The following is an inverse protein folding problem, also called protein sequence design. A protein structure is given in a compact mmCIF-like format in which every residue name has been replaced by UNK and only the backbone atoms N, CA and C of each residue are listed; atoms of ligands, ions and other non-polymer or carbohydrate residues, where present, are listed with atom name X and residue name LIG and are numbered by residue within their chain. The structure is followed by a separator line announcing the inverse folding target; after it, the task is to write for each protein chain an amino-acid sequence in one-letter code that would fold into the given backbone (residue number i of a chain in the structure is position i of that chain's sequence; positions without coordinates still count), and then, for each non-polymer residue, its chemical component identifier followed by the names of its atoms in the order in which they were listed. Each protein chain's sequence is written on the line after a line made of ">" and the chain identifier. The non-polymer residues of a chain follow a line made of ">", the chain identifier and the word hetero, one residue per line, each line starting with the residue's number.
data_IF_426491843963
#
_entry.id   IF_426491843963
#
_cell.length_a   1.000
_cell.length_b   1.000
_cell.length_c   1.000
_cell.angle_alpha   90.00
_cell.angle_beta   90.00
_cell.angle_gamma   90.00
#
_symmetry.space_group_name_H-M   'P 1'
#
loop_
_entity.id
_entity.type
_entity.pdbx_description
1 polymer ?
#
# COMPACT_ATOMS: atom_id res chain seq x y z
N UNK A 1 5.63 -34.47 -29.91
CA UNK A 1 4.19 -34.26 -30.36
C UNK A 1 3.25 -34.21 -28.70
N UNK A 2 2.16 -33.26 -28.25
CA UNK A 2 2.16 -31.86 -29.08
C UNK A 2 2.23 -30.85 -28.46
N UNK A 3 2.91 -29.77 -28.77
CA UNK A 3 2.66 -28.41 -28.48
C UNK A 3 0.85 -28.39 -28.61
N UNK A 4 0.08 -27.41 -28.01
CA UNK A 4 -1.07 -27.47 -28.32
C UNK A 4 -0.47 -26.14 -29.19
N UNK A 5 -0.84 -26.42 -30.67
CA UNK A 5 -0.95 -25.35 -31.63
C UNK A 5 -1.91 -24.06 -31.30
N UNK A 6 -1.82 -22.93 -31.00
CA UNK A 6 -2.45 -21.50 -30.84
C UNK A 6 -3.59 -21.92 -31.07
N UNK A 7 -4.84 -21.57 -30.70
CA UNK A 7 -6.12 -21.81 -30.89
C UNK A 7 -6.96 -21.22 -32.39
N UNK A 8 -5.86 -21.42 -33.26
CA UNK A 8 -6.58 -21.36 -34.91
C UNK A 8 -5.25 -21.90 -35.59
N UNK A 9 -4.55 -23.03 -35.04
CA UNK A 9 -3.56 -23.49 -36.55
C UNK A 9 -4.49 -25.23 -36.43
N UNK A 10 -5.16 -24.52 -37.42
CA UNK A 10 -5.76 -25.35 -38.31
C UNK A 10 -4.85 -25.62 -39.59
N UNK A 11 -4.08 -26.78 -39.39
CA UNK A 11 -2.82 -27.58 -40.09
C UNK A 11 -4.28 -28.63 -41.21
N UNK A 12 -5.53 -28.43 -40.90
CA UNK A 12 -6.27 -29.69 -42.09
C UNK A 12 -6.90 -28.97 -43.18
N UNK A 13 -6.10 -29.53 -44.23
CA UNK A 13 -6.53 -29.27 -45.59
C UNK A 13 -8.00 -28.62 -45.91
N UNK A 14 -8.82 -29.02 -44.97
CA UNK A 14 -10.40 -28.51 -44.89
C UNK A 14 -10.41 -27.46 -43.52
N UNK A 15 -9.88 -26.61 -42.79
CA UNK A 15 -10.11 -25.98 -41.69
C UNK A 15 -10.65 -25.18 -42.07
N UNK A 16 -11.72 -23.78 -42.46
CA UNK A 16 -11.85 -22.90 -42.91
C UNK A 16 -11.42 -21.72 -42.18
N UNK A 17 -11.16 -22.04 -40.65
CA UNK A 17 -10.27 -20.89 -40.23
C UNK A 17 -8.74 -20.91 -40.04
N UNK A 18 -8.12 -19.68 -40.82
CA UNK A 18 -6.78 -19.43 -41.00
C UNK A 18 -6.24 -19.27 -39.47
N UNK A 19 -4.81 -18.66 -39.07
CA UNK A 19 -3.87 -18.57 -38.12
C UNK A 19 -4.03 -16.62 -37.99
N UNK A 20 -4.48 -16.35 -39.48
CA UNK A 20 -4.66 -14.96 -39.38
C UNK A 20 -6.59 -14.76 -39.30
N UNK A 21 -7.45 -15.66 -39.76
CA UNK A 21 -8.96 -15.25 -39.35
C UNK A 21 -8.76 -15.26 -37.90
N UNK A 22 -8.21 -16.34 -36.72
CA UNK A 22 -8.18 -16.33 -35.09
C UNK A 22 -7.88 -15.19 -35.09
N UNK A 23 -6.75 -14.13 -35.08
CA UNK A 23 -5.47 -13.53 -34.97
C UNK A 23 -6.90 -11.82 -35.05
N UNK A 24 -7.51 -11.89 -36.11
CA UNK A 24 -8.03 -10.84 -36.55
C UNK A 24 -9.86 -10.87 -35.31
N UNK A 25 -10.01 -12.65 -35.43
CA UNK A 25 -11.15 -12.41 -34.74
C UNK A 25 -11.15 -12.00 -33.27
N UNK A 26 -9.74 -12.58 -32.51
CA UNK A 26 -9.42 -12.00 -31.34
C UNK A 26 -9.70 -10.71 -31.01
N UNK A 27 -9.01 -9.89 -31.89
CA UNK A 27 -8.99 -8.43 -32.10
C UNK A 27 -10.78 -7.70 -32.39
N UNK A 28 -11.20 -8.72 -33.06
CA UNK A 28 -12.64 -7.66 -33.08
C UNK A 28 -13.68 -8.14 -32.00
N UNK A 29 -13.36 -9.37 -30.97
CA UNK A 29 -13.78 -9.55 -29.74
C UNK A 29 -12.85 -8.72 -28.56
N UNK A 30 -11.77 -7.62 -28.95
CA UNK A 30 -11.24 -7.19 -28.03
C UNK A 30 -10.96 -5.72 -28.28
N UNK A 31 -11.82 -5.01 -29.60
CA UNK A 31 -11.63 -4.10 -29.73
C UNK A 31 -12.90 -2.82 -29.36
N UNK A 32 -13.01 -2.17 -28.55
CA UNK A 32 -13.87 -1.60 -27.78
C UNK A 32 -14.66 -0.68 -28.83
N UNK A 33 -13.80 0.24 -29.83
CA UNK A 33 -14.08 1.31 -30.92
C UNK A 33 -12.98 1.42 -31.81
N UNK A 34 -13.18 2.74 -32.54
CA UNK A 34 -12.99 2.83 -33.92
C UNK A 34 -11.47 2.33 -33.72
N UNK A 35 -10.34 2.74 -32.61
CA UNK A 35 -9.07 2.46 -32.50
C UNK A 35 -8.98 1.15 -31.57
N UNK A 36 -7.94 0.92 -32.45
CA UNK A 36 -7.51 -1.04 -31.75
C UNK A 36 -7.21 -0.40 -30.35
N UNK A 37 -7.81 -1.12 -29.68
CA UNK A 37 -6.90 -1.53 -27.97
C UNK A 37 -5.39 -1.96 -28.12
N UNK A 38 -4.06 -1.35 -27.58
CA UNK A 38 -2.61 -1.32 -27.64
C UNK A 38 -3.46 -2.96 -26.58
N UNK A 39 -3.10 -3.91 -27.65
CA UNK A 39 -2.56 -5.50 -26.82
C UNK A 39 -1.10 -5.79 -26.77
N UNK A 40 -0.51 -5.78 -25.50
CA UNK A 40 0.91 -5.66 -25.09
C UNK A 40 1.16 -7.48 -25.27
N UNK A 41 2.47 -7.84 -25.68
CA UNK A 41 3.18 -8.83 -25.68
C UNK A 41 3.59 -9.51 -24.73
N UNK A 42 3.03 -11.17 -23.74
CA UNK A 42 3.15 -10.73 -22.57
C UNK A 42 3.06 -12.12 -22.27
N UNK A 43 3.33 -12.82 -20.82
CA UNK A 43 2.50 -14.09 -20.21
C UNK A 43 1.15 -13.78 -19.81
N UNK A 44 0.07 -14.33 -19.48
CA UNK A 44 -0.73 -14.65 -18.64
C UNK A 44 -0.23 -14.81 -17.43
N UNK A 45 -0.89 -14.07 -16.44
CA UNK A 45 0.38 -14.66 -14.64
C UNK A 45 -0.89 -15.82 -14.40
N UNK A 46 0.22 -16.78 -13.84
CA UNK A 46 -0.06 -17.50 -13.32
C UNK A 46 0.35 -18.24 -11.79
N UNK A 47 0.78 -19.21 -11.04
CA UNK A 47 1.20 -19.49 -10.03
C UNK A 47 2.22 -20.75 -10.75
N UNK A 48 3.70 -20.52 -10.13
CA UNK A 48 4.77 -21.08 -10.53
C UNK A 48 5.82 -21.06 -11.78
N UNK A 49 5.71 -19.65 -11.62
CA UNK A 49 6.36 -18.70 -12.66
C UNK A 49 6.31 -19.23 -14.33
N UNK A 50 5.02 -19.18 -15.06
CA UNK A 50 4.76 -19.56 -16.22
C UNK A 50 6.23 -18.68 -17.05
N UNK A 51 6.74 -19.50 -17.85
CA UNK A 51 7.54 -19.44 -19.11
C UNK A 51 9.01 -19.44 -18.45
N UNK A 52 9.19 -19.38 -17.33
CA UNK A 52 11.05 -20.03 -16.96
C UNK A 52 11.54 -20.79 -17.89
N UNK A 53 12.84 -20.35 -18.21
CA UNK A 53 13.72 -21.95 -18.60
C UNK A 53 14.38 -22.24 -17.47
N UNK A 54 14.14 -23.15 -17.21
CA UNK A 54 15.26 -24.19 -16.35
C UNK A 54 16.25 -25.19 -16.86
N UNK A 55 17.02 -25.67 -15.96
CA UNK A 55 17.77 -26.73 -16.70
C UNK A 55 16.60 -28.14 -16.81
N UNK A 56 16.94 -28.95 -17.60
CA UNK A 56 15.79 -30.10 -17.13
C UNK A 56 16.33 -31.24 -16.71
N UNK A 57 15.30 -31.44 -16.15
CA UNK A 57 16.04 -32.63 -14.03
C UNK A 57 16.34 -34.18 -15.62
N UNK A 58 17.10 -34.59 -14.76
CA UNK A 58 17.99 -35.82 -15.64
C UNK A 58 18.75 -35.68 -16.50
N UNK A 59 18.29 -34.45 -17.33
CA UNK A 59 19.59 -34.05 -18.42
C UNK A 59 20.02 -32.73 -18.63
N UNK A 60 21.40 -32.97 -17.83
CA UNK A 60 21.87 -32.02 -17.80
C UNK A 60 22.47 -31.21 -19.04
N UNK A 61 22.16 -31.59 -20.35
CA UNK A 61 22.47 -31.13 -22.14
C UNK A 61 21.30 -30.33 -22.14
N UNK A 62 20.29 -30.28 -21.83
CA UNK A 62 19.05 -29.78 -22.36
C UNK A 62 17.90 -28.74 -20.86
N UNK A 63 17.48 -27.62 -21.58
CA UNK A 63 16.31 -27.11 -21.19
C UNK A 63 15.22 -27.63 -20.82
N UNK A 64 14.06 -27.22 -20.24
CA UNK A 64 12.54 -27.04 -20.27
C UNK A 64 12.26 -25.54 -20.06
N UNK A 65 11.27 -25.51 -20.95
CA UNK A 65 10.39 -24.10 -20.21
C UNK A 65 9.12 -24.73 -19.63
N UNK A 66 9.08 -23.94 -18.37
CA UNK A 66 7.77 -24.08 -18.05
C UNK A 66 6.88 -23.60 -18.29
N UNK A 67 5.52 -24.46 -18.36
CA UNK A 67 4.24 -24.18 -19.32
C UNK A 67 3.48 -22.56 -18.85
N UNK A 68 2.81 -22.60 -20.03
CA UNK A 68 2.51 -20.98 -20.03
C UNK A 68 1.33 -20.78 -20.72
N UNK A 69 0.57 -19.37 -20.93
CA UNK A 69 -0.10 -19.14 -21.94
C UNK A 69 0.35 -17.51 -22.37
N UNK A 70 0.78 -17.31 -23.70
CA UNK A 70 1.13 -15.97 -23.60
C UNK A 70 0.04 -15.30 -24.97
N UNK A 71 -0.02 -13.67 -24.76
CA UNK A 71 -0.52 -13.36 -25.94
C UNK A 71 0.87 -12.65 -26.64
N UNK A 72 0.26 -12.70 -28.03
CA UNK A 72 1.80 -12.12 -28.62
C UNK A 72 1.04 -11.40 -29.53
N UNK A 73 1.42 -10.00 -29.67
CA UNK A 73 1.38 -8.96 -30.85
C UNK A 73 1.90 -9.55 -32.15
N UNK A 74 1.45 -9.07 -33.14
CA UNK A 74 2.50 -9.64 -34.41
C UNK A 74 2.94 -8.37 -34.82
N UNK A 75 4.27 -7.80 -35.13
CA UNK A 75 4.73 -7.25 -35.87
C UNK A 75 4.46 -6.44 -37.24
N UNK A 76 3.65 -7.52 -37.66
CA UNK A 76 3.37 -7.70 -39.03
C UNK A 76 2.24 -7.16 -39.60
N UNK A 77 1.28 -7.05 -38.33
CA UNK A 77 -0.46 -6.87 -38.57
C UNK A 77 -0.96 -6.32 -36.80
N UNK A 78 -2.21 -6.19 -37.06
CA UNK A 78 -3.24 -5.90 -36.34
C UNK A 78 -3.41 -7.35 -35.37
N UNK A 79 -3.62 -7.05 -34.57
CA UNK A 79 -3.82 -8.09 -32.95
C UNK A 79 -3.11 -9.16 -32.57
N UNK A 80 -3.11 -9.77 -31.66
CA UNK A 80 -2.35 -11.14 -31.00
C UNK A 80 -2.96 -12.18 -31.50
N UNK A 81 -1.85 -12.83 -30.76
CA UNK A 81 -1.90 -14.83 -31.57
C UNK A 81 -2.12 -14.96 -30.02
N UNK A 82 -2.90 -16.09 -29.11
CA UNK A 82 -3.18 -16.33 -28.01
C UNK A 82 -2.26 -18.25 -28.22
N UNK A 83 -1.28 -17.73 -27.63
CA UNK A 83 -0.35 -19.08 -27.59
C UNK A 83 -0.26 -20.11 -26.21
N UNK A 84 -0.11 -21.52 -26.18
CA UNK A 84 -0.33 -22.05 -24.77
C UNK A 84 0.65 -23.54 -25.40
N UNK A 85 1.89 -23.20 -24.19
CA UNK A 85 2.80 -24.16 -24.08
C UNK A 85 2.35 -24.95 -23.13
N UNK A 86 2.26 -26.31 -23.31
CA UNK A 86 1.27 -27.08 -22.53
C UNK A 86 1.89 -28.21 -22.32
N UNK A 87 3.10 -28.82 -22.69
CA UNK A 87 3.78 -29.52 -22.68
C UNK A 87 5.37 -29.45 -22.84
N UNK A 88 5.96 -29.53 -21.25
CA UNK A 88 7.24 -28.76 -21.32
C UNK A 88 8.00 -30.22 -21.71
N UNK A 89 8.84 -30.03 -22.91
CA UNK A 89 9.50 -30.73 -23.04
C UNK A 89 11.06 -30.35 -23.56
N UNK A 90 12.06 -31.34 -22.70
CA UNK A 90 13.71 -31.00 -23.01
C UNK A 90 14.10 -30.28 -24.33
N UNK A 91 14.78 -28.89 -24.11
CA UNK A 91 15.35 -28.70 -25.43
C UNK A 91 16.86 -29.27 -25.57
N UNK A 92 17.25 -29.88 -25.87
CA UNK A 92 19.27 -30.29 -26.47
C UNK A 92 19.93 -28.83 -26.83
N UNK A 93 19.98 -28.14 -26.26
CA UNK A 93 20.96 -26.81 -26.14
C UNK A 93 22.56 -27.08 -26.64
N UNK A 94 22.66 -28.09 -26.29
CA UNK A 94 24.14 -28.71 -26.24
C UNK A 94 24.49 -29.57 -27.74
N UNK A 95 23.98 -30.12 -28.36
CA UNK A 95 23.56 -31.02 -29.47
C UNK A 95 24.24 -30.02 -30.73
N UNK A 96 23.31 -28.89 -31.14
CA UNK A 96 23.53 -28.72 -32.06
C UNK A 96 23.31 -26.66 -32.36
N UNK A 97 24.77 -26.43 -32.73
CA UNK A 97 26.08 -26.55 -33.01
C UNK A 97 26.21 -27.34 -31.40
N UNK A 98 27.54 -28.58 -31.68
CA UNK A 98 28.24 -29.33 -29.91
C UNK A 98 29.03 -27.97 -29.93
N UNK A 99 29.12 -28.12 -28.38
CA UNK A 99 29.82 -27.31 -27.94
C UNK A 99 31.31 -26.83 -28.49
N UNK A 100 31.56 -26.03 -28.91
CA UNK A 100 33.09 -25.83 -29.52
C UNK A 100 34.09 -24.94 -28.24
N UNK A 101 35.52 -24.92 -29.46
CA UNK A 101 36.66 -24.25 -27.64
C UNK A 101 35.97 -22.64 -27.80
N UNK A 102 35.27 -22.07 -28.01
CA UNK A 102 35.22 -20.63 -27.65
C UNK A 102 33.40 -20.48 -27.20
N UNK A 103 33.13 -19.49 -26.23
CA UNK A 103 32.09 -19.62 -25.92
C UNK A 103 30.92 -19.10 -26.65
N UNK A 104 29.39 -19.12 -26.45
CA UNK A 104 28.79 -18.34 -27.42
C UNK A 104 27.46 -18.09 -26.67
N UNK A 105 26.42 -16.95 -27.22
CA UNK A 105 25.40 -17.37 -26.34
C UNK A 105 24.27 -17.45 -26.89
N UNK A 106 23.34 -18.45 -26.83
CA UNK A 106 22.25 -19.50 -27.45
C UNK A 106 20.44 -18.23 -26.94
N UNK A 107 19.45 -18.45 -27.66
CA UNK A 107 18.14 -18.36 -27.02
C UNK A 107 17.39 -19.08 -27.26
N UNK A 108 16.30 -19.15 -26.11
CA UNK A 108 15.00 -19.96 -26.10
C UNK A 108 13.94 -19.27 -26.25
N UNK A 109 13.35 -19.09 -27.46
CA UNK A 109 12.26 -18.32 -27.78
C UNK A 109 10.85 -19.12 -28.42
N UNK A 110 10.02 -18.18 -28.24
CA UNK A 110 8.60 -18.35 -27.98
C UNK A 110 8.27 -17.80 -29.95
N UNK A 111 7.65 -18.34 -30.41
CA UNK A 111 7.31 -18.08 -32.26
C UNK A 111 6.43 -18.42 -32.20
N UNK A 112 5.76 -17.19 -33.52
CA UNK A 112 4.56 -18.01 -33.87
C UNK A 112 5.08 -17.44 -35.75
N UNK A 113 4.32 -18.62 -36.28
CA UNK A 113 4.27 -18.80 -37.90
C UNK A 113 2.78 -18.46 -38.20
N UNK A 114 2.97 -17.51 -39.30
CA UNK A 114 1.64 -17.09 -40.32
C UNK A 114 1.95 -17.26 -42.02
N UNK A 115 1.25 -18.09 -42.26
CA UNK A 115 1.33 -18.57 -43.62
C UNK A 115 0.86 -16.75 -44.21
N UNK A 116 0.10 -16.43 -43.54
CA UNK A 116 -0.27 -14.79 -44.58
C UNK A 116 0.67 -14.21 -44.66
N UNK A 117 1.64 -14.26 -43.72
CA UNK A 117 2.69 -13.52 -43.99
C UNK A 117 4.03 -14.28 -44.58
N UNK A 118 4.30 -12.81 -46.28
CA UNK A 118 5.52 -13.57 -46.80
C UNK A 118 7.09 -13.90 -45.88
N UNK A 119 7.01 -15.37 -46.44
CA UNK A 119 8.51 -15.58 -45.38
C UNK A 119 8.82 -16.78 -44.71
N UNK A 120 7.06 -16.67 -44.22
CA UNK A 120 6.17 -17.91 -43.23
C UNK A 120 6.29 -19.12 -44.20
N UNK A 121 7.02 -20.45 -43.93
CA UNK A 121 6.48 -21.78 -44.64
C UNK A 121 5.47 -22.16 -43.80
N UNK A 122 4.86 -22.00 -42.57
CA UNK A 122 3.93 -22.71 -42.10
C UNK A 122 2.96 -21.51 -41.46
N UNK A 123 2.06 -22.37 -41.01
CA UNK A 123 1.07 -21.85 -39.49
C UNK A 123 1.99 -22.40 -38.30
N UNK A 124 2.15 -21.59 -37.07
CA UNK A 124 2.36 -22.77 -35.69
C UNK A 124 2.88 -21.66 -34.71
N UNK A 125 2.55 -22.16 -33.64
CA UNK A 125 3.46 -21.88 -32.81
C UNK A 125 4.78 -22.97 -31.92
N UNK A 126 5.96 -22.74 -31.54
CA UNK A 126 6.80 -23.39 -31.57
C UNK A 126 7.79 -22.46 -29.98
N UNK A 127 7.84 -23.24 -29.09
CA UNK A 127 8.95 -22.83 -28.52
C UNK A 127 10.26 -23.77 -28.90
N UNK A 128 11.61 -22.89 -29.04
CA UNK A 128 12.89 -23.28 -29.46
C UNK A 128 13.99 -22.94 -29.30
N UNK A 129 14.87 -23.85 -29.22
CA UNK A 129 16.24 -22.82 -29.49
C UNK A 129 16.50 -22.09 -30.61
N UNK A 130 17.53 -21.41 -30.62
CA UNK A 130 18.26 -20.65 -31.74
C UNK A 130 19.31 -20.50 -31.08
N UNK A 131 20.58 -21.27 -31.90
CA UNK A 131 21.90 -21.09 -31.88
C UNK A 131 23.03 -20.13 -31.64
N UNK A 132 23.44 -19.22 -30.92
CA UNK A 132 24.74 -18.63 -31.42
C UNK A 132 26.28 -18.89 -32.00
N UNK A 133 26.51 -18.14 -32.95
CA UNK A 133 27.69 -18.10 -33.59
C UNK A 133 29.14 -18.38 -32.68
N UNK A 134 30.00 -19.40 -32.33
CA UNK A 134 31.06 -19.87 -31.63
C UNK A 134 31.85 -18.79 -31.80
N UNK A 135 32.55 -18.16 -30.56
CA UNK A 135 33.40 -16.78 -30.65
C UNK A 135 32.73 -15.52 -30.88
N UNK A 136 31.49 -15.48 -30.99
CA UNK A 136 30.63 -14.44 -30.86
C UNK A 136 29.62 -13.59 -29.68
N UNK A 137 30.09 -13.31 -29.03
CA UNK A 137 29.12 -13.26 -27.59
C UNK A 137 28.26 -11.92 -27.78
N UNK A 138 26.45 -12.72 -28.38
CA UNK A 138 25.68 -11.45 -28.66
C UNK A 138 24.45 -12.62 -29.33
N UNK A 139 23.45 -11.98 -29.20
CA UNK A 139 21.97 -12.76 -29.59
C UNK A 139 22.01 -12.80 -30.93
N UNK A 140 22.10 -14.24 -31.21
CA UNK A 140 21.56 -14.91 -32.56
C UNK A 140 20.66 -14.34 -33.07
N UNK A 141 21.20 -13.97 -34.84
CA UNK A 141 19.62 -13.68 -35.48
C UNK A 141 18.63 -14.82 -35.57
N UNK A 142 17.05 -14.61 -35.19
CA UNK A 142 16.20 -15.56 -35.19
C UNK A 142 15.35 -15.80 -36.86
N UNK A 143 15.52 -16.64 -37.71
CA UNK A 143 15.38 -17.27 -38.89
C UNK A 143 13.26 -17.53 -38.64
N UNK A 144 12.91 -17.23 -39.81
CA UNK A 144 11.65 -17.54 -40.01
C UNK A 144 11.06 -15.98 -39.39
N UNK A 145 9.84 -16.57 -39.09
CA UNK A 145 8.67 -15.22 -38.49
C UNK A 145 9.11 -14.46 -37.12
N UNK A 146 9.54 -13.34 -37.74
CA UNK A 146 9.84 -11.91 -37.00
C UNK A 146 8.62 -11.50 -35.66
N UNK A 147 7.64 -12.83 -35.60
CA UNK A 147 6.83 -12.83 -34.46
C UNK A 147 7.47 -13.14 -33.58
N UNK A 148 8.05 -13.10 -32.69
CA UNK A 148 8.46 -14.28 -31.50
C UNK A 148 9.17 -13.08 -30.13
N UNK A 149 9.20 -14.04 -29.42
CA UNK A 149 9.67 -13.22 -28.01
C UNK A 149 11.05 -14.33 -27.25
N UNK A 150 11.63 -13.55 -26.57
CA UNK A 150 12.65 -14.21 -26.55
C UNK A 150 12.40 -14.62 -25.08
N UNK A 151 12.15 -15.96 -24.58
CA UNK A 151 12.42 -15.91 -23.07
C UNK A 151 13.54 -16.45 -22.24
N UNK A 152 14.36 -17.06 -23.06
CA UNK A 152 15.61 -16.63 -21.86
C UNK A 152 16.68 -16.39 -22.84
N UNK A 153 18.01 -16.24 -22.55
CA UNK A 153 19.38 -16.28 -22.99
C UNK A 153 20.51 -17.33 -22.45
N UNK A 154 21.12 -18.02 -22.78
CA UNK A 154 21.63 -18.97 -21.87
C UNK A 154 23.40 -18.98 -22.47
N UNK A 155 23.67 -19.16 -21.51
CA UNK A 155 25.41 -18.10 -21.75
C UNK A 155 26.28 -19.30 -21.69
N UNK A 156 26.25 -20.14 -23.04
CA UNK A 156 27.36 -21.13 -23.03
C UNK A 156 28.54 -21.04 -22.84
N UNK A 157 29.22 -21.49 -22.07
CA UNK A 157 30.79 -21.60 -21.83
C UNK A 157 32.08 -22.13 -22.68
N UNK A 158 33.19 -22.38 -23.20
CA UNK A 158 33.89 -22.72 -24.31
C UNK A 158 34.08 -24.26 -23.18
N UNK A 159 33.73 -25.26 -24.07
CA UNK A 159 33.83 -26.77 -23.66
C UNK A 159 32.89 -27.31 -22.47
N UNK A 160 31.34 -26.03 -22.48
CA UNK A 160 30.56 -27.46 -21.58
C UNK A 160 29.96 -28.22 -22.08
N UNK A 161 30.17 -29.22 -21.17
CA UNK A 161 29.80 -30.46 -20.96
C UNK A 161 28.05 -30.94 -20.68
N UNK A 162 27.81 -29.76 -19.92
CA UNK A 162 26.60 -29.66 -19.01
C UNK A 162 26.12 -28.15 -18.44
N UNK A 163 24.69 -27.84 -18.52
CA UNK A 163 23.80 -26.31 -18.44
C UNK A 163 23.89 -26.64 -16.78
N UNK A 164 24.29 -25.26 -15.89
CA UNK A 164 24.39 -24.87 -14.73
C UNK A 164 23.13 -23.50 -14.89
N UNK A 165 22.60 -23.58 -13.93
CA UNK A 165 21.70 -22.20 -13.91
C UNK A 165 22.17 -21.02 -13.95
N UNK A 166 23.32 -20.69 -13.64
CA UNK A 166 24.07 -19.35 -13.78
C UNK A 166 24.39 -19.13 -15.08
N UNK A 167 24.68 -20.19 -16.54
CA UNK A 167 24.42 -20.40 -17.61
C UNK A 167 22.57 -19.77 -18.08
N UNK A 168 21.78 -19.51 -17.56
CA UNK A 168 20.32 -19.26 -17.91
C UNK A 168 20.13 -17.96 -17.50
N UNK A 169 20.15 -16.94 -18.55
CA UNK A 169 19.87 -15.77 -18.02
C UNK A 169 17.95 -15.01 -18.33
N UNK A 170 17.11 -15.77 -17.50
CA UNK A 170 15.71 -15.34 -17.82
C UNK A 170 15.39 -14.31 -18.15
N UNK A 171 14.59 -13.66 -19.20
CA UNK A 171 13.85 -12.71 -19.58
C UNK A 171 13.24 -12.08 -18.82
N UNK A 172 13.41 -11.23 -17.62
CA UNK A 172 12.75 -11.09 -16.45
C UNK A 172 11.58 -9.24 -16.94
N UNK A 173 12.29 -9.16 -18.29
CA UNK A 173 11.17 -7.87 -18.83
C UNK A 173 10.07 -8.69 -19.43
N UNK A 174 9.48 -9.65 -19.75
CA UNK A 174 8.40 -9.82 -20.20
C UNK A 174 7.62 -9.60 -19.32
N UNK A 175 6.51 -8.82 -19.89
CA UNK A 175 5.44 -8.12 -19.34
C UNK A 175 4.06 -9.56 -18.82
N UNK A 176 3.47 -9.21 -17.78
CA UNK A 176 1.94 -9.93 -17.40
C UNK A 176 0.74 -9.26 -17.79
N UNK A 177 0.50 -10.10 -18.60
CA UNK A 177 -0.89 -9.27 -19.37
C UNK A 177 -1.77 -10.47 -18.87
N UNK A 178 -3.49 -9.88 -18.70
CA UNK A 178 -4.54 -10.41 -18.34
C UNK A 178 -5.89 -10.12 -19.59
N UNK A 179 -6.91 -10.41 -20.01
CA UNK A 179 -8.04 -10.16 -20.68
C UNK A 179 -8.74 -9.01 -20.44
N UNK A 180 -9.04 -8.45 -21.50
CA UNK A 180 -9.76 -6.43 -21.30
C UNK A 180 -10.24 -6.55 -19.98
N UNK A 181 -10.43 -5.69 -19.68
CA UNK A 181 -10.98 -5.23 -18.02
C UNK A 181 -10.40 -6.34 -16.83
N UNK A 182 -9.29 -7.11 -17.29
CA UNK A 182 -8.65 -7.66 -15.91
C UNK A 182 -7.71 -6.65 -15.38
N UNK A 183 -7.49 -7.06 -13.81
CA UNK A 183 -6.15 -6.36 -13.61
C UNK A 183 -4.78 -6.72 -13.81
N UNK A 184 -4.12 -6.09 -14.83
CA UNK A 184 -2.74 -6.63 -14.68
C UNK A 184 -1.59 -6.51 -14.26
N UNK A 185 -1.08 -7.24 -13.49
CA UNK A 185 -0.30 -7.13 -11.99
C UNK A 185 1.20 -6.42 -13.23
N UNK A 186 1.87 -5.74 -12.62
CA UNK A 186 2.91 -4.74 -12.84
C UNK A 186 3.50 -4.91 -11.99
N UNK A 187 5.33 -4.77 -12.43
CA UNK A 187 5.99 -4.98 -10.93
C UNK A 187 6.46 -3.66 -10.70
N UNK A 188 6.75 -2.23 -11.37
CA UNK A 188 7.07 -1.53 -11.13
C UNK A 188 5.94 -0.29 -11.67
N UNK A 189 6.38 1.05 -11.37
CA UNK A 189 6.33 2.30 -12.32
C UNK A 189 6.05 1.97 -13.61
N UNK A 190 7.14 1.87 -13.48
CA UNK A 190 7.43 1.67 -15.76
C UNK A 190 7.09 0.74 -16.54
N UNK A 191 6.47 -0.14 -15.69
CA UNK A 191 5.77 -1.53 -16.23
C UNK A 191 4.59 -1.37 -16.82
N UNK A 192 4.06 -0.45 -16.15
CA UNK A 192 2.84 0.58 -16.86
C UNK A 192 2.54 0.84 -18.18
N UNK A 193 1.61 0.64 -18.69
CA UNK A 193 1.24 1.17 -20.02
C UNK A 193 0.80 2.37 -19.73
N UNK A 194 1.73 3.10 -20.96
CA UNK A 194 1.74 4.87 -20.76
C UNK A 194 0.44 5.23 -20.95
N UNK A 195 0.14 6.54 -20.03
CA UNK A 195 -1.32 6.72 -19.66
C UNK A 195 -2.20 7.14 -20.66
N UNK A 196 -1.11 7.79 -21.57
CA UNK A 196 -2.24 8.31 -22.90
C UNK A 196 -2.27 7.33 -23.84
N UNK A 197 -1.97 5.51 -23.69
CA UNK A 197 -2.62 4.94 -24.00
C UNK A 197 -3.40 3.77 -23.36
N UNK A 198 -4.33 4.25 -22.08
CA UNK A 198 -4.45 4.01 -21.14
C UNK A 198 -6.16 4.02 -21.86
N UNK A 199 -7.40 3.28 -21.00
CA UNK A 199 -8.97 4.06 -21.00
C UNK A 199 -8.56 4.19 -19.40
N UNK A 200 -10.12 4.98 -19.43
CA UNK A 200 -10.42 5.26 -18.15
C UNK A 200 -11.49 3.74 -17.56
N UNK A 201 -10.87 3.89 -16.19
CA UNK A 201 -10.94 2.61 -15.54
C UNK A 201 -9.85 1.19 -15.94
N UNK A 202 -9.38 1.36 -16.28
CA UNK A 202 -8.32 0.42 -16.49
C UNK A 202 -7.53 0.23 -15.59
N UNK A 203 -7.50 -0.51 -14.48
CA UNK A 203 -6.74 -1.16 -13.25
C UNK A 203 -5.43 -2.25 -13.52
N UNK A 204 -4.56 -1.73 -12.55
CA UNK A 204 -3.23 -2.45 -12.32
C UNK A 204 -3.15 -3.03 -10.58
N UNK A 205 -2.12 -3.55 -10.27
CA UNK A 205 -1.64 -4.17 -9.51
C UNK A 205 -0.29 -4.17 -9.26
N UNK A 206 -0.03 -2.86 -8.65
CA UNK A 206 1.67 -2.36 -8.21
C UNK A 206 1.93 -3.32 -7.49
N UNK A 207 2.97 -4.66 -7.89
CA UNK A 207 3.56 -5.44 -7.39
C UNK A 207 4.72 -4.78 -6.28
N UNK A 208 5.10 -4.00 -6.60
CA UNK A 208 6.12 -3.53 -5.75
C UNK A 208 5.79 -2.59 -4.34
N UNK A 209 4.58 -2.29 -4.35
CA UNK A 209 3.66 -1.16 -3.49
C UNK A 209 2.61 -1.99 -2.76
N UNK A 210 2.19 -3.18 -3.24
CA UNK A 210 0.78 -3.78 -2.80
C UNK A 210 -0.40 -2.95 -3.36
N UNK A 211 -0.68 -2.47 -4.14
CA UNK A 211 -1.71 -1.37 -4.12
C UNK A 211 -2.29 -1.81 -5.43
N UNK A 212 -3.75 -1.35 -5.77
CA UNK A 212 -4.14 -0.88 -7.02
C UNK A 212 -4.01 0.43 -7.35
N UNK A 213 -3.51 0.56 -8.51
CA UNK A 213 -3.66 2.24 -9.56
C UNK A 213 -4.92 1.51 -10.51
N UNK A 214 -5.59 3.09 -10.65
CA UNK A 214 -6.87 3.22 -11.88
C UNK A 214 -6.55 4.33 -12.54
N UNK A 215 -6.29 3.67 -14.09
CA UNK A 215 -6.34 5.40 -14.90
C UNK A 215 -6.84 5.79 -15.10
N UNK A 216 -7.25 7.16 -15.20
CA UNK A 216 -8.71 8.02 -15.34
C UNK A 216 -8.62 8.17 -17.26
N UNK A 217 -7.42 7.37 -18.14
CA UNK A 217 -7.36 8.03 -18.79
C UNK A 217 -6.56 8.96 -19.72
N UNK A 218 -6.31 9.59 -18.81
CA UNK A 218 -4.78 10.86 -18.95
C UNK A 218 -3.59 10.34 -17.67
N UNK A 219 -3.90 10.20 -16.52
CA UNK A 219 -3.20 9.54 -15.08
C UNK A 219 -3.56 8.51 -14.89
N UNK A 220 -2.11 7.61 -14.06
CA UNK A 220 -2.59 6.59 -12.78
C UNK A 220 -2.83 7.20 -11.50
N UNK A 221 -4.18 6.89 -11.03
CA UNK A 221 -4.54 7.24 -10.02
C UNK A 221 -4.60 6.01 -8.57
N UNK A 222 -4.65 6.28 -7.60
CA UNK A 222 -4.51 5.73 -6.09
C UNK A 222 -5.90 5.34 -5.76
N UNK A 223 -6.81 5.17 -5.91
CA UNK A 223 -8.06 5.13 -5.50
C UNK A 223 -9.05 4.90 -3.97
N UNK A 224 -7.20 4.13 -3.38
CA UNK A 224 -7.89 3.34 -2.39
C UNK A 224 -7.00 4.39 -1.34
N UNK A 225 -6.76 3.90 -0.05
CA UNK A 225 -5.93 4.67 0.86
C UNK A 225 -5.06 3.64 0.90
N UNK A 226 -3.59 4.09 0.03
CA UNK A 226 -2.42 2.82 0.45
C UNK A 226 -1.47 3.21 1.42
N UNK A 227 -0.49 2.66 1.50
CA UNK A 227 0.39 2.46 3.13
C UNK A 227 1.62 3.12 2.30
N UNK A 228 2.18 4.36 2.64
CA UNK A 228 3.63 4.85 2.56
C UNK A 228 4.45 4.40 3.55
N UNK A 229 5.59 4.42 2.48
CA UNK A 229 7.21 3.96 3.82
C UNK A 229 7.34 4.82 4.93
N UNK A 230 7.00 6.30 4.04
CA UNK A 230 7.23 7.26 4.77
C UNK A 230 6.14 8.73 3.93
N UNK A 231 6.25 9.99 4.49
CA UNK A 231 5.66 11.36 3.86
C UNK A 231 6.93 11.54 2.49
N UNK A 232 7.87 10.94 2.89
CA UNK A 232 8.74 11.30 1.65
C UNK A 232 8.68 10.70 0.45
N UNK A 233 7.92 9.05 1.07
CA UNK A 233 7.75 8.29 -0.15
C UNK A 233 6.31 8.36 -0.60
N UNK A 234 5.56 8.81 0.00
CA UNK A 234 4.16 9.27 -0.78
C UNK A 234 4.53 10.62 -1.49
N UNK A 235 5.48 11.60 -1.24
CA UNK A 235 5.51 12.45 -1.82
C UNK A 235 6.07 12.33 -3.63
N UNK A 236 6.87 11.54 -3.53
CA UNK A 236 7.32 10.91 -4.78
C UNK A 236 6.65 9.75 -5.38
N UNK A 237 6.02 9.19 -4.73
CA UNK A 237 5.06 7.73 -5.44
C UNK A 237 3.91 8.02 -6.54
N UNK A 238 3.38 9.16 -5.40
CA UNK A 238 2.10 9.23 -5.67
C UNK A 238 2.06 11.09 -6.48
N UNK A 239 2.46 11.09 -7.72
CA UNK A 239 2.81 11.87 -8.84
C UNK A 239 1.38 12.74 -8.91
N UNK A 240 -0.19 11.72 -9.06
CA UNK A 240 -1.03 12.51 -9.93
C UNK A 240 -2.10 12.24 -8.30
N UNK A 241 -2.27 12.54 -7.82
CA UNK A 241 -3.44 12.49 -6.32
C UNK A 241 -4.74 12.85 -6.79
N UNK A 242 -5.59 12.22 -6.71
CA UNK A 242 -7.06 13.42 -6.50
C UNK A 242 -7.23 13.93 -5.47
N UNK A 243 -8.09 15.07 -5.87
CA UNK A 243 -8.61 15.67 -4.69
C UNK A 243 -9.12 15.54 -3.57
N UNK A 244 -8.29 15.17 -2.32
CA UNK A 244 -9.19 14.86 -0.85
C UNK A 244 -9.03 13.26 -0.80
N UNK A 245 -7.56 12.73 -2.11
CA UNK A 245 -7.28 11.35 -1.51
C UNK A 245 -6.82 11.12 -0.44
N UNK A 246 -6.77 10.05 0.00
CA UNK A 246 -6.22 9.68 1.66
C UNK A 246 -4.99 8.99 1.09
N UNK A 247 -4.05 9.00 2.16
CA UNK A 247 -2.70 7.98 2.26
C UNK A 247 -2.57 7.85 3.60
N UNK A 248 -2.55 6.64 4.02
CA UNK A 248 -1.62 6.31 5.05
C UNK A 248 0.02 6.14 5.28
N UNK A 249 1.14 7.38 6.11
CA UNK A 249 2.40 7.00 6.19
C UNK A 249 2.92 5.78 7.13
N UNK A 250 3.61 4.85 7.09
CA UNK A 250 3.66 3.79 8.54
C UNK A 250 4.66 4.25 8.99
N UNK A 251 5.92 5.74 8.93
CA UNK A 251 6.54 6.01 9.92
C UNK A 251 6.23 6.96 10.34
N UNK A 252 5.08 7.90 10.73
CA UNK A 252 4.45 9.12 11.39
C UNK A 252 2.90 8.62 11.69
N UNK A 253 2.99 7.03 11.00
CA UNK A 253 1.26 6.90 11.61
C UNK A 253 0.40 7.95 10.89
N UNK A 254 0.91 9.24 10.30
CA UNK A 254 -0.13 9.48 9.97
C UNK A 254 -1.15 9.29 8.91
N UNK A 255 -1.95 9.71 8.62
CA UNK A 255 -3.40 9.65 7.21
C UNK A 255 -3.33 11.16 6.96
N UNK A 256 -2.94 11.03 5.72
CA UNK A 256 -2.92 12.24 5.22
C UNK A 256 -3.66 12.30 3.82
N UNK A 257 -4.65 13.71 3.23
CA UNK A 257 -5.18 13.97 2.91
C UNK A 257 -4.37 15.08 1.74
N UNK A 258 -4.47 14.61 0.12
CA UNK A 258 -4.16 15.50 -0.31
C UNK A 258 -5.27 16.89 -1.04
N UNK A 259 -5.05 18.49 -0.76
CA UNK A 259 -5.47 19.47 -0.90
C UNK A 259 -5.88 20.00 -1.92
N UNK A 260 -5.10 19.06 -2.98
CA UNK A 260 -5.13 20.30 -4.56
C UNK A 260 -3.71 20.17 -4.62
N UNK A 261 -2.78 21.09 -3.83
CA UNK A 261 -1.01 21.49 -3.93
C UNK A 261 0.04 20.61 -2.77
N UNK A 262 -0.73 20.41 -1.72
CA UNK A 262 -0.05 19.44 -0.65
C UNK A 262 -0.64 18.77 0.22
N UNK A 263 -0.18 17.71 1.17
CA UNK A 263 -0.23 17.02 1.43
C UNK A 263 -0.90 17.43 2.93
N UNK A 264 -2.23 16.95 3.48
CA UNK A 264 -2.05 17.47 4.75
C UNK A 264 -2.71 16.66 6.24
N UNK A 265 -1.52 16.54 7.15
CA UNK A 265 -2.29 15.60 7.79
C UNK A 265 -3.32 15.64 8.71
N UNK A 266 -4.24 14.71 8.41
CA UNK A 266 -5.61 14.66 8.98
C UNK A 266 -6.06 13.99 10.09
N UNK A 267 -5.56 12.56 10.46
CA UNK A 267 -5.58 11.82 11.73
C UNK A 267 -4.03 11.09 12.29
N UNK A 268 -4.23 11.02 13.34
CA UNK A 268 -2.94 10.51 13.66
C UNK A 268 -3.38 9.17 13.90
N UNK A 269 -2.87 8.05 13.09
CA UNK A 269 -3.21 6.59 13.10
C UNK A 269 -2.46 5.92 14.48
N UNK A 270 -1.73 6.24 15.23
CA UNK A 270 -1.21 5.90 16.27
C UNK A 270 0.02 4.85 16.47
N UNK A 271 0.51 4.62 14.73
CA UNK A 271 1.61 3.87 14.74
C UNK A 271 2.96 4.93 14.61
N UNK A 272 3.10 6.25 14.48
CA UNK A 272 4.27 6.91 14.97
C UNK A 272 4.98 6.97 15.64
N UNK A 273 6.04 7.63 15.60
CA UNK A 273 6.95 7.84 17.23
C UNK A 273 7.68 8.95 16.69
N UNK A 274 7.52 9.98 15.70
CA UNK A 274 7.62 11.39 15.87
C UNK A 274 6.58 12.40 16.30
N UNK A 275 7.07 13.68 17.14
CA UNK A 275 6.17 14.23 18.12
C UNK A 275 6.22 15.25 16.65
N UNK A 276 6.78 15.34 15.66
CA UNK A 276 7.00 16.93 14.69
C UNK A 276 6.03 16.98 13.84
N UNK A 277 4.91 15.99 13.35
CA UNK A 277 4.15 15.55 12.87
C UNK A 277 2.31 15.33 13.51
N UNK A 278 2.68 15.16 14.90
CA UNK A 278 1.45 14.75 15.58
C UNK A 278 0.31 16.16 15.85
N UNK A 279 -0.81 16.19 15.10
CA UNK A 279 -1.59 17.22 16.08
C UNK A 279 -2.34 16.84 17.48
N UNK A 280 -1.59 15.95 17.86
CA UNK A 280 -2.64 15.63 19.29
C UNK A 280 -1.58 15.28 20.43
N UNK A 281 -1.98 15.77 21.48
CA UNK A 281 -1.33 15.32 22.43
C UNK A 281 -2.34 14.94 23.81
N UNK A 282 -1.61 14.05 24.95
CA UNK A 282 -2.26 13.21 25.30
C UNK A 282 -1.34 13.36 26.93
N UNK A 283 -1.98 13.81 28.00
CA UNK A 283 -1.08 13.74 29.08
C UNK A 283 -2.41 13.20 30.35
N UNK A 284 -1.77 12.09 31.31
CA UNK A 284 -2.36 11.92 32.66
C UNK A 284 -2.07 11.79 33.51
N UNK A 285 -2.54 11.93 34.94
CA UNK A 285 -2.29 11.23 36.49
C UNK A 285 -1.79 9.76 36.73
N UNK A 286 -1.17 9.26 36.37
CA UNK A 286 -0.46 7.87 37.25
C UNK A 286 0.08 7.49 38.28
N UNK A 287 -0.38 6.94 39.41
CA UNK A 287 0.22 6.40 40.44
C UNK A 287 0.08 7.42 41.43
N UNK A 288 -0.17 8.83 41.23
CA UNK A 288 0.23 10.17 42.51
C UNK A 288 -1.34 10.58 42.51
N UNK A 289 -1.84 10.63 43.49
CA UNK A 289 -3.22 11.09 43.88
C UNK A 289 -2.71 12.35 43.91
N UNK A 290 -3.47 13.10 43.23
CA UNK A 290 -3.79 14.74 43.54
C UNK A 290 -4.62 14.98 44.46
N UNK A 291 -4.62 15.54 45.81
CA UNK A 291 -5.64 16.28 46.19
C UNK A 291 -5.95 17.69 46.27
N UNK A 292 -7.31 17.68 45.75
CA UNK A 292 -7.81 19.24 45.41
C UNK A 292 -9.12 19.83 46.62
N UNK A 293 -8.47 21.04 46.82
CA UNK A 293 -8.69 21.56 47.70
C UNK A 293 -9.16 23.16 47.51
N UNK A 294 -10.00 23.74 48.47
CA UNK A 294 -10.55 25.27 48.10
C UNK A 294 -9.68 26.08 47.71
N UNK A 295 -8.17 26.19 47.76
CA UNK A 295 -7.22 27.20 47.59
C UNK A 295 -6.85 26.64 46.08
N UNK A 296 -6.67 25.64 45.88
CA UNK A 296 -5.97 25.36 44.59
C UNK A 296 -6.77 24.22 43.88
N UNK A 297 -7.32 24.69 42.74
CA UNK A 297 -8.54 23.72 41.95
C UNK A 297 -7.89 23.73 40.53
N UNK A 298 -6.58 23.93 40.04
CA UNK A 298 -6.10 23.04 39.13
C UNK A 298 -5.85 21.84 38.91
N UNK A 299 -5.71 21.32 37.98
CA UNK A 299 -5.57 19.32 37.94
C UNK A 299 -4.22 19.23 37.38
N UNK A 300 -3.58 18.38 37.77
CA UNK A 300 -2.09 18.32 37.00
C UNK A 300 -1.93 16.85 36.13
N UNK A 301 -1.47 16.72 35.08
CA UNK A 301 -0.70 15.69 34.24
C UNK A 301 0.25 15.38 34.09
N UNK A 302 0.88 15.39 35.10
CA UNK A 302 2.69 14.75 34.97
C UNK A 302 2.60 13.51 33.91
N UNK A 303 2.00 12.72 33.62
CA UNK A 303 2.53 11.91 32.45
C UNK A 303 2.01 11.86 31.46
N UNK A 304 2.85 11.89 30.48
CA UNK A 304 2.91 11.78 28.98
C UNK A 304 2.41 11.00 28.15
N UNK A 305 1.54 10.43 27.95
CA UNK A 305 1.10 9.67 26.94
C UNK A 305 1.72 9.76 25.25
N UNK A 306 1.34 10.57 24.70
CA UNK A 306 2.12 11.07 23.96
C UNK A 306 2.09 12.79 23.54
N UNK A 307 3.44 13.37 23.05
CA UNK A 307 3.52 14.83 22.38
C UNK A 307 2.98 15.47 21.23
N UNK A 308 2.65 16.33 21.22
CA UNK A 308 2.52 17.46 19.80
C UNK A 308 3.52 18.53 20.35
N UNK A 309 4.24 18.87 18.91
CA UNK A 309 4.64 20.06 18.87
C UNK A 309 3.86 21.22 18.78
N UNK A 310 3.03 21.24 18.49
CA UNK A 310 1.68 22.36 19.09
C UNK A 310 1.24 22.27 20.48
N UNK A 311 1.65 21.89 21.12
CA UNK A 311 1.25 21.62 22.59
C UNK A 311 2.72 22.29 23.83
N UNK A 312 2.61 23.08 24.36
CA UNK A 312 4.12 23.22 25.91
C UNK A 312 3.17 22.65 27.11
N UNK A 313 3.71 21.74 27.60
CA UNK A 313 2.47 21.35 29.19
C UNK A 313 4.06 21.93 29.91
N UNK A 314 3.41 22.31 30.74
CA UNK A 314 3.84 22.98 31.92
C UNK A 314 3.30 21.44 33.33
N UNK A 315 3.75 20.93 33.35
CA UNK A 315 3.78 19.94 34.61
C UNK A 315 3.25 20.48 36.25
N UNK A 316 4.08 22.08 36.06
CA UNK A 316 3.97 22.41 37.40
C UNK A 316 2.58 23.08 38.22
N UNK A 317 2.38 23.69 36.28
CA UNK A 317 1.11 24.50 36.86
C UNK A 317 -0.29 23.62 36.15
N UNK A 318 0.13 22.51 35.90
CA UNK A 318 -1.24 22.19 35.04
C UNK A 318 -1.90 22.56 33.69
N UNK A 319 -0.96 23.33 33.08
CA UNK A 319 -0.96 24.44 32.00
C UNK A 319 -0.67 23.86 30.52
N UNK A 320 -1.15 23.97 29.38
CA UNK A 320 -1.21 23.72 28.19
C UNK A 320 -0.78 25.14 27.41
N UNK A 321 0.24 25.30 26.51
CA UNK A 321 0.20 26.34 25.75
C UNK A 321 0.20 25.80 24.24
N UNK A 322 -1.31 26.48 23.63
CA UNK A 322 -1.34 25.65 22.18
C UNK A 322 -0.62 26.80 21.49
N UNK A 323 0.81 26.15 20.69
CA UNK A 323 1.69 26.58 20.10
C UNK A 323 1.00 27.11 18.53
N UNK A 324 -0.30 26.34 18.14
CA UNK A 324 -0.98 26.48 17.01
C UNK A 324 -2.34 27.37 16.94
N UNK A 325 -2.57 28.37 15.81
CA UNK A 325 -3.50 28.74 15.79
C UNK A 325 -4.65 27.74 15.46
N UNK A 326 -5.99 28.03 15.27
CA UNK A 326 -6.79 27.22 14.53
C UNK A 326 -7.78 26.54 15.58
N UNK A 327 -8.86 25.30 14.81
CA UNK A 327 -9.73 24.86 15.73
C UNK A 327 -9.25 23.55 16.03
N UNK A 328 -9.38 23.66 17.83
CA UNK A 328 -9.27 22.18 18.26
C UNK A 328 -10.21 21.98 18.93
N UNK A 329 -10.11 20.28 19.40
CA UNK A 329 -11.06 19.60 20.49
C UNK A 329 -9.94 19.46 21.69
N UNK A 330 -10.71 19.49 22.85
CA UNK A 330 -9.97 19.41 24.01
C UNK A 330 -10.93 18.60 24.89
N UNK A 331 -10.68 17.35 25.09
CA UNK A 331 -11.12 16.62 25.78
C UNK A 331 -10.69 16.42 27.55
N UNK A 332 -11.07 16.00 28.64
CA UNK A 332 -11.07 15.53 29.87
C UNK A 332 -12.01 14.59 30.23
N UNK A 333 -10.74 13.83 30.97
CA UNK A 333 -11.72 12.99 31.85
C UNK A 333 -11.28 12.77 33.12
N UNK A 334 -12.10 12.73 34.26
CA UNK A 334 -11.62 12.44 35.41
C UNK A 334 -12.49 11.49 36.79
N UNK A 335 -11.87 11.07 37.43
CA UNK A 335 -12.20 10.16 38.18
C UNK A 335 -12.20 10.32 39.63
N UNK A 336 -12.65 10.61 40.80
CA UNK A 336 -12.74 11.04 41.88
C UNK A 336 -13.15 10.13 42.96
N UNK A 337 -12.65 9.98 43.71
CA UNK A 337 -12.66 9.21 45.40
C UNK A 337 -13.16 10.68 46.57
N UNK A 338 -14.46 10.00 47.07
CA UNK A 338 -14.21 11.33 48.45
C UNK A 338 -12.55 11.10 49.11
N UNK A 339 -11.93 12.12 49.72
CA UNK A 339 -10.78 12.61 49.82
C UNK A 339 -11.08 11.21 51.43
N UNK A 340 -10.19 11.05 52.29
CA UNK A 340 -10.11 9.47 52.71
C UNK A 340 -11.03 9.77 54.34
N UNK A 341 -10.81 9.10 55.27
CA UNK A 341 -11.89 8.66 56.43
C UNK A 341 -11.51 10.31 57.75
N UNK A 342 -10.55 11.20 57.03
CA UNK A 342 -10.51 12.45 58.17
C UNK A 342 -10.97 13.24 58.78
N UNK A 343 -12.63 12.68 58.97
CA UNK A 343 -13.45 13.90 59.16
C UNK A 343 -14.58 12.61 59.90
N UNK A 344 -14.09 12.11 60.43
CA UNK A 344 -14.99 11.12 62.13
C UNK A 344 -15.82 12.51 62.68
N UNK A 345 -16.04 13.53 62.27
CA UNK A 345 -16.71 14.70 63.24
C UNK A 345 -18.31 14.44 62.93
N UNK A 346 -19.17 13.36 62.88
CA UNK A 346 -20.21 13.40 63.15
C UNK A 346 -20.68 12.84 61.53
N UNK A 347 -20.99 11.68 61.64
CA UNK A 347 -21.69 10.91 61.22
C UNK A 347 -23.13 11.11 61.70
N UNK A 348 -23.58 11.93 61.44
CA UNK A 348 -25.17 12.03 61.84
C UNK A 348 -25.84 11.47 60.24
N UNK A 349 -26.73 10.35 60.74
CA UNK A 349 -27.98 9.89 59.45
C UNK A 349 -28.65 10.88 58.74
N UNK A 350 -27.81 12.26 58.76
CA UNK A 350 -28.61 13.43 57.73
C UNK A 350 -28.07 13.34 56.63
N UNK A 351 -28.95 12.47 55.91
CA UNK A 351 -28.29 12.50 54.23
C UNK A 351 -28.27 13.61 53.06
N UNK A 352 -28.52 15.19 53.79
CA UNK A 352 -28.14 15.82 53.33
C UNK A 352 -26.92 16.86 54.13
N UNK A 353 -25.81 16.09 54.64
CA UNK A 353 -25.09 16.56 55.04
C UNK A 353 -23.64 15.69 54.09
N UNK A 354 -24.22 14.79 53.63
CA UNK A 354 -23.44 13.95 52.77
C UNK A 354 -22.86 13.78 51.20
N UNK A 355 -23.60 15.17 50.78
CA UNK A 355 -23.82 15.20 49.24
C UNK A 355 -22.65 16.09 48.66
N UNK A 356 -21.92 15.76 48.38
CA UNK A 356 -20.70 16.93 47.43
C UNK A 356 -20.95 17.03 46.36
N UNK A 357 -20.82 18.58 45.55
CA UNK A 357 -21.15 18.58 44.54
C UNK A 357 -19.54 19.01 43.42
N UNK A 358 -19.16 18.25 42.69
CA UNK A 358 -17.98 18.64 41.97
C UNK A 358 -18.08 18.88 40.58
N UNK A 359 -17.21 19.90 40.24
CA UNK A 359 -17.47 20.16 38.82
C UNK A 359 -15.89 20.62 38.48
N UNK A 360 -15.70 19.81 37.08
CA UNK A 360 -14.69 19.63 36.00
C UNK A 360 -15.10 21.30 34.88
N UNK A 361 -13.87 22.06 35.09
CA UNK A 361 -14.13 23.09 33.38
C UNK A 361 -12.80 22.72 32.75
N UNK A 362 -12.78 22.89 31.49
CA UNK A 362 -11.49 23.38 30.78
C UNK A 362 -11.81 24.78 30.79
N UNK A 363 -10.71 25.84 30.97
CA UNK A 363 -10.81 26.99 31.26
C UNK A 363 -9.18 28.02 30.60
N UNK A 364 -9.39 28.95 30.16
CA UNK A 364 -8.02 29.86 29.71
C UNK A 364 -7.08 30.54 30.75
N UNK A 365 -6.55 30.98 30.20
CA UNK A 365 -5.54 32.00 31.16
C UNK A 365 -6.09 32.77 32.24
N UNK A 366 -7.45 33.37 31.61
CA UNK A 366 -8.52 34.08 32.48
C UNK A 366 -9.62 33.62 33.02
N UNK A 367 -9.36 32.21 33.08
CA UNK A 367 -10.37 31.38 33.61
C UNK A 367 -11.81 31.48 33.45
N UNK A 368 -11.89 31.73 31.99
CA UNK A 368 -13.06 31.65 31.37
C UNK A 368 -13.67 31.00 30.99
N UNK A 369 -14.36 29.69 31.80
CA UNK A 369 -15.17 28.56 31.81
C UNK A 369 -15.49 28.39 30.44
N UNK A 370 -15.14 27.52 29.00
CA UNK A 370 -15.43 27.14 27.90
C UNK A 370 -16.29 25.99 27.88
N UNK A 371 -16.48 25.28 28.98
CA UNK A 371 -17.10 24.24 29.23
C UNK A 371 -17.27 23.62 31.00
N UNK A 372 -18.02 22.93 31.03
CA UNK A 372 -17.89 22.43 32.36
C UNK A 372 -19.08 21.31 32.43
N UNK A 373 -18.52 20.67 33.37
CA UNK A 373 -19.42 19.17 33.91
C UNK A 373 -19.73 18.71 35.37
N UNK A 374 -21.07 18.54 35.90
CA UNK A 374 -21.05 18.36 37.14
C UNK A 374 -21.26 17.20 37.32
N UNK A 375 -21.11 16.41 38.92
CA UNK A 375 -21.72 15.33 39.39
C UNK A 375 -21.52 15.64 41.10
N UNK A 376 -22.82 15.06 41.34
CA UNK A 376 -23.58 15.03 42.80
C UNK A 376 -22.67 13.74 43.37
N UNK A 377 -22.16 13.83 44.31
CA UNK A 377 -21.74 12.04 45.04
C UNK A 377 -21.91 11.45 46.25
N UNK A 378 -22.44 10.50 46.74
CA UNK A 378 -22.45 10.04 47.99
C UNK A 378 -21.40 9.37 49.14
N UNK A 379 -20.85 10.35 49.85
CA UNK A 379 -19.28 9.69 50.61
C UNK A 379 -19.66 8.24 51.23
N UNK A 380 -20.61 8.52 51.24
CA UNK A 380 -20.99 7.09 52.22
C UNK A 380 -20.59 5.98 51.67
N UNK A 381 -20.78 5.60 50.26
CA UNK A 381 -20.45 4.48 49.36
C UNK A 381 -18.96 4.48 48.76
N UNK A 382 -18.27 5.23 49.10
CA UNK A 382 -16.53 5.46 48.40
C UNK A 382 -17.08 4.72 46.77
N UNK A 383 -17.88 5.30 46.38
CA UNK A 383 -18.36 5.15 45.04
C UNK A 383 -17.12 5.63 44.32
N UNK A 384 -16.37 5.89 43.26
CA UNK A 384 -16.08 7.10 42.67
C UNK A 384 -16.85 7.90 41.49
N UNK A 385 -16.77 8.72 41.41
CA UNK A 385 -17.54 9.71 40.45
C UNK A 385 -17.11 9.91 39.45
N UNK A 386 -17.19 10.22 38.05
CA UNK A 386 -16.52 10.47 36.34
C UNK A 386 -17.29 11.39 36.40
N UNK A 387 -16.08 12.44 35.83
CA UNK A 387 -16.64 13.71 35.10
C UNK A 387 -15.76 13.74 34.21
N UNK A 388 -16.60 14.50 32.61
CA UNK A 388 -16.10 14.46 31.48
C UNK A 388 -16.18 16.02 30.59
N UNK A 389 -15.62 15.95 30.09
CA UNK A 389 -15.73 17.72 29.53
C UNK A 389 -14.92 17.40 28.23
N UNK A 390 -15.84 18.08 27.03
CA UNK A 390 -15.20 18.23 26.00
C UNK A 390 -15.69 19.66 25.25
N UNK A 391 -14.43 20.44 24.74
CA UNK A 391 -14.68 21.34 24.34
C UNK A 391 -13.73 21.75 22.94
N UNK A 392 -14.55 22.60 21.90
CA UNK A 392 -14.38 22.41 20.68
C UNK A 392 -14.79 24.22 20.47
N UNK A 393 -13.00 24.85 19.98
CA UNK A 393 -13.42 26.22 19.89
C UNK A 393 -12.25 26.71 19.68
N UNK A 394 -12.13 27.71 18.17
CA UNK A 394 -10.95 28.49 17.49
C UNK A 394 -10.28 29.01 19.06
N UNK A 395 -8.83 28.89 18.67
CA UNK A 395 -8.01 29.35 19.45
C UNK A 395 -6.94 30.35 18.77
N UNK A 396 -6.32 31.08 19.22
CA UNK A 396 -5.26 31.87 18.76
C UNK A 396 -4.16 30.94 19.47
N UNK A 397 -3.22 30.78 18.05
CA UNK A 397 -1.87 30.25 19.19
C UNK A 397 -1.38 31.17 20.07
N UNK A 398 -0.14 30.65 21.25
CA UNK A 398 -0.06 31.27 22.43
C UNK A 398 -1.33 31.18 23.45
N UNK A 399 -2.96 30.17 22.99
CA UNK A 399 -3.64 29.92 23.81
C UNK A 399 -3.03 29.07 25.17
N UNK A 400 -3.27 29.58 26.71
CA UNK A 400 -2.78 28.83 27.40
C UNK A 400 -4.36 28.56 28.16
N UNK A 401 -4.18 27.04 28.15
CA UNK A 401 -5.53 26.44 29.06
C UNK A 401 -5.37 25.49 29.73
N UNK A 402 -6.29 25.46 30.92
CA UNK A 402 -6.05 24.29 31.84
C UNK A 402 -6.99 23.88 32.32
N UNK A 403 -7.10 22.12 33.14
CA UNK A 403 -8.17 22.08 33.51
C UNK A 403 -8.55 21.93 35.05
N UNK A 404 -9.48 23.08 35.76
CA UNK A 404 -10.00 23.53 36.89
C UNK A 404 -11.04 22.57 37.68
N UNK A 405 -10.85 22.03 38.52
CA UNK A 405 -12.05 21.60 39.28
C UNK A 405 -12.23 22.16 40.58
N UNK A 406 -13.41 22.24 41.22
CA UNK A 406 -14.25 22.89 42.24
C UNK A 406 -15.29 21.35 43.00
N UNK A 407 -14.66 21.44 44.07
CA UNK A 407 -15.98 20.97 44.57
C UNK A 407 -15.90 21.37 46.59
N UNK A 408 -17.34 21.04 46.84
CA UNK A 408 -17.56 21.65 48.17
C UNK A 408 -17.11 21.23 49.21
N UNK A 409 -16.39 19.76 49.01
CA UNK A 409 -15.43 19.09 50.13
C UNK A 409 -14.13 18.97 49.62
N UNK A 410 -13.04 18.72 50.23
CA UNK A 410 -12.05 17.60 49.74
C UNK A 410 -11.79 16.55 49.11
N UNK A 411 -11.67 16.34 47.79
CA UNK A 411 -11.49 14.96 46.98
C UNK A 411 -10.25 14.82 46.47
N UNK A 412 -10.15 13.34 46.20
CA UNK A 412 -8.67 12.86 45.68
C UNK A 412 -9.29 12.73 44.22
N UNK A 413 -8.69 12.40 43.37
CA UNK A 413 -8.25 11.91 42.15
C UNK A 413 -7.84 10.48 42.19
N UNK A 414 -9.00 9.76 41.61
CA UNK A 414 -9.35 7.99 41.62
C UNK A 414 -7.92 7.55 40.89
N UNK A 415 -6.60 7.22 41.50
CA UNK A 415 -5.21 6.64 40.91
C UNK A 415 -5.88 4.65 40.42
N UNK A 416 -6.68 4.31 41.18
CA UNK A 416 -6.80 2.74 40.52
C UNK A 416 -7.35 2.68 39.24
N UNK A 417 -7.48 3.27 38.74
CA UNK A 417 -7.85 2.90 37.27
C UNK A 417 -6.43 3.56 36.38
N UNK A 418 -5.65 2.46 35.34
CA UNK A 418 -4.83 3.60 34.41
C UNK A 418 -5.82 3.93 33.57
N UNK A 419 -5.54 5.54 33.17
CA UNK A 419 -5.52 6.21 31.85
C UNK A 419 -7.53 6.75 31.89
N UNK A 420 -7.68 6.83 32.89
CA UNK A 420 -9.08 7.49 33.41
C UNK A 420 -8.54 8.90 33.82
N UNK A 421 -7.71 9.09 34.61
CA UNK A 421 -7.72 11.07 34.69
C UNK A 421 -6.71 11.44 33.82
N UNK A 422 -7.14 11.95 32.81
CA UNK A 422 -6.64 12.43 31.44
C UNK A 422 -7.21 13.64 30.43
N UNK A 423 -6.10 14.53 30.36
CA UNK A 423 -6.59 15.45 29.01
C UNK A 423 -6.01 15.08 27.56
N UNK A 424 -6.89 15.18 26.58
CA UNK A 424 -6.41 15.16 25.47
C UNK A 424 -6.43 16.29 24.47
N UNK A 425 -5.23 17.25 24.20
CA UNK A 425 -5.90 18.42 22.85
C UNK A 425 -5.90 17.73 21.37
N UNK A 426 -6.26 18.05 20.66
CA UNK A 426 -6.20 17.41 19.11
C UNK A 426 -6.66 19.05 18.30
N UNK A 427 -5.65 19.59 17.41
CA UNK A 427 -6.16 20.59 16.38
C UNK A 427 -6.28 19.13 15.54
N UNK A 428 -7.72 20.44 14.97
CA UNK A 428 -8.40 20.14 14.00
C UNK A 428 -7.91 20.61 12.21
N UNK A 429 -7.92 22.16 12.17
CA UNK A 429 -7.65 22.41 11.38
C UNK A 429 -7.29 24.14 11.40
N UNK A 430 -6.86 24.81 10.76
CA UNK A 430 -6.95 25.98 10.75
C UNK A 430 -7.87 27.04 10.84
#
# INVERSE_FOLDING_TARGET
>A
MSQHYSWAVSSSPNGLITTEDARLATTALLQPGPTSTSSETGIRAAAGDPGIVQVAAGDTRSVTVRPFQMFMRSNRGAGSYIQTYDDPTPIDVLRDPPVGTAARVDLIIAQQSDTAYPGDTGNGFVVRHVPGASGTPGDPPVKGSTDFVVLARINIKAGATELTPDMIQNNTQLKRVVALGGIAPVRTADDRPPAAQTYGGQTVYRQDRGWLEISDGTKWRVPSIPVCASFVDLTTTIKDPALGQLVLSADDGMLYRWTGGSWLGVIDCGTGSSPTERHEARYETHGQSQHITGSETRIRFPDKVYESNDVVHDETFGTFTLTRGGLWRITTSQRLLAAGPGGDGGVGDDFDKNLYESYIAIVDASNYGIRYANANHDQRRKVPAALNCVAENVFPAGTQLSVIMWTSVPCDQDTSWPNINNITLTWLRP
#
